data_IF_208117909343
#
_entry.id   IF_208117909343
#
_cell.length_a   1.000
_cell.length_b   1.000
_cell.length_c   1.000
_cell.angle_alpha   90.00
_cell.angle_beta   90.00
_cell.angle_gamma   90.00
#
_symmetry.space_group_name_H-M   'P 1'
#
loop_
_entity.id
_entity.type
_entity.pdbx_description
1 polymer ?
#
# COMPACT_ATOMS: atom_id res chain seq x y z
N UNK A 1 -69.60 -41.80 -74.64
CA UNK A 1 -69.02 -42.18 -73.46
C UNK A 1 -67.95 -42.29 -72.90
N UNK A 2 -67.47 -41.32 -72.41
CA UNK A 2 -66.22 -41.17 -71.81
C UNK A 2 -65.41 -40.84 -70.52
N UNK A 3 -65.16 -41.81 -70.05
CA UNK A 3 -64.75 -41.75 -68.30
C UNK A 3 -63.53 -41.59 -68.16
N UNK A 4 -63.94 -40.03 -67.84
CA UNK A 4 -62.93 -39.26 -67.01
C UNK A 4 -62.40 -39.82 -65.57
N UNK A 5 -61.05 -39.73 -64.90
CA UNK A 5 -60.72 -40.12 -64.13
C UNK A 5 -60.63 -39.41 -62.57
N UNK A 6 -60.81 -39.03 -61.29
CA UNK A 6 -61.05 -38.16 -60.35
C UNK A 6 -59.58 -38.53 -59.69
N UNK A 7 -59.15 -37.20 -59.71
CA UNK A 7 -57.50 -36.67 -58.94
C UNK A 7 -57.93 -36.38 -58.09
N UNK A 8 -57.19 -37.09 -56.88
CA UNK A 8 -57.05 -37.18 -55.32
C UNK A 8 -55.85 -36.09 -55.27
N UNK A 9 -56.53 -34.64 -54.57
CA UNK A 9 -55.45 -33.82 -53.80
C UNK A 9 -54.80 -34.60 -52.54
N UNK A 10 -53.70 -34.48 -52.55
CA UNK A 10 -53.05 -34.44 -51.55
C UNK A 10 -52.16 -33.68 -50.74
N UNK A 11 -52.83 -32.88 -49.78
CA UNK A 11 -52.75 -32.16 -48.90
C UNK A 11 -51.12 -32.26 -47.99
N UNK A 12 -50.12 -31.52 -48.41
CA UNK A 12 -49.38 -31.30 -47.34
C UNK A 12 -49.21 -30.86 -46.54
N UNK A 13 -49.05 -30.83 -45.16
CA UNK A 13 -49.17 -30.16 -43.89
C UNK A 13 -47.54 -29.84 -43.93
N UNK A 14 -47.29 -28.66 -43.55
CA UNK A 14 -45.91 -28.05 -43.40
C UNK A 14 -45.75 -28.36 -41.61
N UNK A 15 -44.96 -29.09 -41.20
CA UNK A 15 -44.15 -29.49 -39.88
C UNK A 15 -43.37 -28.07 -39.39
N UNK A 16 -44.24 -26.78 -38.81
CA UNK A 16 -43.44 -25.67 -38.38
C UNK A 16 -42.14 -26.23 -37.51
N UNK A 17 -41.34 -26.63 -37.15
CA UNK A 17 -40.33 -27.19 -36.26
C UNK A 17 -39.91 -25.29 -35.57
N UNK A 18 -40.68 -25.25 -34.27
CA UNK A 18 -40.48 -24.61 -33.71
C UNK A 18 -39.13 -24.23 -32.60
N UNK A 19 -38.10 -23.73 -33.47
CA UNK A 19 -37.14 -23.64 -32.43
C UNK A 19 -37.15 -22.41 -31.47
N UNK A 20 -37.32 -23.38 -30.39
CA UNK A 20 -36.80 -22.54 -28.86
C UNK A 20 -35.90 -22.38 -28.64
N UNK A 21 -35.36 -21.27 -28.72
CA UNK A 21 -33.98 -20.58 -28.73
C UNK A 21 -34.18 -20.26 -27.02
N UNK A 22 -33.66 -21.05 -26.39
CA UNK A 22 -33.65 -21.19 -24.83
C UNK A 22 -32.31 -19.85 -24.92
N UNK A 23 -32.74 -18.40 -25.13
CA UNK A 23 -31.83 -17.66 -24.00
C UNK A 23 -31.35 -17.48 -23.12
N UNK A 24 -30.39 -18.57 -22.87
CA UNK A 24 -30.44 -18.51 -21.32
C UNK A 24 -29.98 -16.80 -21.10
N UNK A 25 -30.98 -16.17 -20.74
CA UNK A 25 -30.74 -14.45 -19.57
C UNK A 25 -29.95 -15.13 -18.50
N UNK A 26 -28.63 -14.11 -18.61
CA UNK A 26 -27.61 -13.81 -17.75
C UNK A 26 -28.14 -12.82 -17.20
N UNK A 27 -28.45 -13.26 -15.98
CA UNK A 27 -29.02 -12.03 -15.30
C UNK A 27 -28.02 -11.26 -14.76
N UNK A 28 -27.81 -9.75 -15.11
CA UNK A 28 -27.06 -8.66 -14.18
C UNK A 28 -26.84 -8.94 -13.14
N UNK A 29 -25.52 -9.34 -12.73
CA UNK A 29 -24.61 -9.10 -11.50
C UNK A 29 -25.41 -7.88 -10.87
N UNK A 30 -25.81 -7.84 -9.51
CA UNK A 30 -25.87 -7.20 -8.71
C UNK A 30 -24.33 -6.12 -8.12
N UNK A 31 -24.40 -4.78 -8.56
CA UNK A 31 -23.23 -4.18 -8.44
C UNK A 31 -22.91 -4.04 -7.18
N UNK A 32 -21.71 -3.93 -6.67
CA UNK A 32 -21.50 -3.96 -4.90
C UNK A 32 -20.12 -3.04 -5.00
N UNK A 33 -20.47 -1.55 -3.94
CA UNK A 33 -19.41 -0.59 -4.58
C UNK A 33 -18.16 -0.95 -3.23
N UNK A 34 -16.94 -0.31 -3.14
CA UNK A 34 -16.27 -0.92 -2.44
C UNK A 34 -15.14 0.61 -2.46
N UNK A 35 -14.62 0.97 -1.36
CA UNK A 35 -14.36 2.84 -1.35
C UNK A 35 -12.92 2.59 -1.79
N UNK A 36 -12.15 3.59 -2.41
CA UNK A 36 -10.64 3.65 -2.37
C UNK A 36 -10.34 4.70 -1.25
N UNK A 37 -9.44 4.93 -0.75
CA UNK A 37 -9.19 6.32 0.29
C UNK A 37 -7.77 5.95 0.48
N UNK A 38 -6.89 7.28 -0.81
CA UNK A 38 -5.31 8.16 0.04
C UNK A 38 -5.27 9.15 -1.49
N UNK A 39 -4.19 9.46 -0.78
CA UNK A 39 -3.62 11.10 -1.84
C UNK A 39 -3.16 10.59 -2.79
N UNK A 40 -4.46 11.11 -4.31
CA UNK A 40 -4.40 11.31 -5.26
C UNK A 40 -3.66 12.72 -5.77
N UNK A 41 -3.52 13.74 -5.15
CA UNK A 41 -3.00 15.08 -5.35
C UNK A 41 -2.28 15.48 -4.00
N UNK A 42 -1.15 16.24 -4.52
CA UNK A 42 -0.02 16.94 -3.85
C UNK A 42 1.44 16.22 -3.71
N UNK A 43 2.53 16.15 -2.46
CA UNK A 43 3.54 15.73 -2.82
C UNK A 43 3.59 13.99 -2.92
N UNK A 44 2.61 12.97 -2.69
CA UNK A 44 2.63 11.84 -1.85
C UNK A 44 1.83 11.36 -3.49
N UNK A 45 1.56 11.87 -3.95
CA UNK A 45 0.34 11.68 -5.39
C UNK A 45 0.72 10.12 -5.33
N UNK A 46 1.81 9.75 -6.34
CA UNK A 46 2.37 8.98 -6.72
C UNK A 46 2.30 7.68 -6.38
N UNK A 47 1.85 7.44 -4.66
CA UNK A 47 2.06 6.65 -4.07
C UNK A 47 0.82 6.25 -3.85
N UNK A 48 -0.13 7.38 -4.01
CA UNK A 48 -2.17 6.61 -3.79
C UNK A 48 -2.42 6.67 -4.89
N UNK A 49 -1.56 7.14 -5.79
CA UNK A 49 -2.54 6.51 -7.78
C UNK A 49 -1.90 5.32 -7.73
N UNK A 50 -0.22 5.28 -6.97
CA UNK A 50 -0.15 3.27 -7.47
C UNK A 50 -0.96 2.83 -6.43
N UNK A 51 -1.13 2.88 -5.04
CA UNK A 51 -2.59 2.34 -4.69
C UNK A 51 -3.62 2.10 -5.55
N UNK A 52 -4.20 3.25 -5.89
CA UNK A 52 -5.45 3.32 -6.56
C UNK A 52 -5.54 2.15 -8.22
N UNK A 53 -4.46 2.25 -9.02
CA UNK A 53 -4.42 1.66 -9.52
C UNK A 53 -4.44 0.11 -9.40
N UNK A 54 -3.54 -0.50 -8.40
CA UNK A 54 -3.69 -1.95 -7.95
C UNK A 54 -4.91 -2.27 -7.73
N UNK A 55 -5.59 -1.56 -6.28
CA UNK A 55 -7.34 -1.60 -6.13
C UNK A 55 -7.96 -1.93 -7.28
N UNK A 56 -7.99 -0.77 -8.23
CA UNK A 56 -8.54 -0.95 -9.40
C UNK A 56 -8.29 -2.10 -10.57
N UNK A 57 -7.18 -2.42 -10.56
CA UNK A 57 -6.64 -3.56 -11.24
C UNK A 57 -7.59 -5.17 -10.37
N UNK A 58 -7.26 -5.05 -9.07
CA UNK A 58 -8.09 -6.08 -8.31
C UNK A 58 -9.53 -6.10 -8.66
N UNK A 59 -10.13 -5.47 -8.76
CA UNK A 59 -11.72 -4.83 -9.09
C UNK A 59 -12.25 -5.50 -10.20
N UNK A 60 -10.76 -4.97 -11.44
CA UNK A 60 -11.44 -5.46 -12.81
C UNK A 60 -10.74 -6.76 -12.83
N UNK A 61 -9.81 -7.69 -12.46
CA UNK A 61 -9.83 -8.71 -12.46
C UNK A 61 -10.66 -9.74 -11.70
N UNK A 62 -11.62 -9.26 -10.76
CA UNK A 62 -12.62 -9.88 -10.30
C UNK A 62 -14.30 -10.04 -11.09
N UNK A 63 -14.23 -8.45 -11.91
CA UNK A 63 -15.16 -8.49 -12.70
C UNK A 63 -14.93 -9.26 -13.84
N UNK A 64 -14.01 -9.81 -14.25
CA UNK A 64 -13.56 -10.90 -15.77
C UNK A 64 -13.54 -11.90 -15.22
N UNK A 65 -13.65 -12.44 -13.58
CA UNK A 65 -14.33 -13.51 -13.14
C UNK A 65 -15.20 -14.35 -13.76
N UNK A 66 -15.37 -15.52 -14.38
CA UNK A 66 -16.84 -16.08 -14.37
C UNK A 66 -17.67 -16.04 -13.05
N UNK A 67 -16.76 -16.61 -12.46
CA UNK A 67 -17.33 -17.01 -10.93
C UNK A 67 -17.62 -16.04 -9.70
N UNK A 68 -17.64 -14.93 -10.45
CA UNK A 68 -17.65 -13.61 -9.21
C UNK A 68 -19.37 -13.87 -8.99
N UNK A 69 -19.90 -13.47 -8.17
CA UNK A 69 -21.11 -13.29 -7.26
C UNK A 69 -21.60 -11.89 -8.22
N UNK A 70 -20.71 -10.88 -7.60
CA UNK A 70 -21.27 -9.56 -8.01
C UNK A 70 -20.20 -9.13 -8.64
N UNK A 71 -21.07 -7.99 -9.38
CA UNK A 71 -20.19 -6.95 -10.04
C UNK A 71 -19.72 -5.51 -8.90
N UNK A 72 -18.23 -5.54 -8.88
CA UNK A 72 -17.57 -4.80 -8.10
C UNK A 72 -17.44 -3.18 -8.78
N UNK A 73 -17.34 -1.89 -8.20
CA UNK A 73 -17.50 -0.57 -8.64
C UNK A 73 -16.91 -0.19 -7.49
N UNK A 74 -15.29 0.38 -7.78
CA UNK A 74 -14.80 1.08 -6.94
C UNK A 74 -14.62 2.63 -7.23
N UNK A 75 -15.06 3.38 -5.96
CA UNK A 75 -15.68 4.62 -5.20
C UNK A 75 -14.30 5.19 -4.70
N UNK A 76 -13.67 6.38 -5.79
CA UNK A 76 -12.61 7.25 -5.56
C UNK A 76 -12.97 7.69 -4.96
N UNK A 77 -11.88 8.24 -4.05
CA UNK A 77 -11.76 9.21 -2.77
C UNK A 77 -10.27 9.47 -2.85
N UNK A 78 -10.02 11.10 -2.78
CA UNK A 78 -8.58 11.81 -2.39
C UNK A 78 -8.58 12.44 -0.82
N UNK A 79 -8.17 11.94 0.30
CA UNK A 79 -7.79 12.34 1.15
C UNK A 79 -6.80 13.73 1.46
N UNK A 80 -5.63 13.53 0.36
CA UNK A 80 -4.74 14.52 0.04
C UNK A 80 -3.59 14.36 1.03
N UNK A 81 -3.52 13.42 2.02
CA UNK A 81 -2.57 13.28 2.86
C UNK A 81 -2.41 14.01 4.32
N UNK A 82 -3.94 14.33 3.75
CA UNK A 82 -4.26 15.48 5.03
C UNK A 82 -5.36 15.22 5.79
N UNK A 83 -5.05 14.81 6.94
CA UNK A 83 -6.48 14.29 8.10
C UNK A 83 -7.64 15.24 7.98
N UNK A 84 -7.92 16.17 8.27
CA UNK A 84 -9.33 16.86 8.19
C UNK A 84 -9.87 16.74 6.45
N UNK A 85 -9.16 16.70 5.50
CA UNK A 85 -10.00 15.86 4.41
C UNK A 85 -9.81 14.22 4.45
N UNK A 86 -9.08 13.85 5.00
CA UNK A 86 -9.42 12.56 5.38
C UNK A 86 -10.64 11.91 6.36
N UNK A 87 -10.59 12.92 7.56
CA UNK A 87 -12.36 12.75 8.15
C UNK A 87 -13.50 13.14 6.68
N UNK A 88 -13.22 14.01 6.17
CA UNK A 88 -14.58 14.34 5.30
C UNK A 88 -14.61 13.38 4.75
N UNK A 89 -13.91 12.94 3.74
CA UNK A 89 -13.82 12.05 2.80
C UNK A 89 -14.09 10.23 3.25
N UNK A 90 -13.72 9.89 4.51
CA UNK A 90 -13.67 8.81 5.28
C UNK A 90 -15.62 8.98 5.57
N UNK A 91 -15.95 10.07 6.50
CA UNK A 91 -17.46 10.22 6.74
C UNK A 91 -18.20 10.56 5.53
N UNK A 92 -17.70 10.42 4.18
CA UNK A 92 -18.69 10.57 3.02
C UNK A 92 -18.55 9.13 2.28
N UNK A 93 -17.39 8.26 2.33
CA UNK A 93 -17.85 7.10 2.31
C UNK A 93 -18.77 6.19 3.10
N UNK A 94 -18.13 6.23 4.11
CA UNK A 94 -18.64 5.51 5.75
C UNK A 94 -20.00 5.67 5.84
N UNK A 95 -21.13 6.99 5.43
CA UNK A 95 -22.65 7.01 5.50
C UNK A 95 -23.08 6.81 4.36
N UNK A 96 -22.74 6.80 3.06
CA UNK A 96 -23.28 5.88 1.85
C UNK A 96 -23.23 4.25 2.69
N UNK A 97 -24.23 4.16 2.43
CA UNK A 97 -24.58 2.42 2.81
C UNK A 97 -24.56 1.27 1.65
N UNK A 98 -24.52 1.84 0.36
CA UNK A 98 -23.94 1.35 -0.96
C UNK A 98 -22.63 0.61 -0.75
N UNK A 99 -21.66 1.62 -0.56
CA UNK A 99 -20.70 1.48 -0.01
C UNK A 99 -20.30 0.06 1.40
N UNK A 100 -19.80 -0.88 0.71
CA UNK A 100 -19.50 -1.94 1.88
C UNK A 100 -18.56 -2.27 2.65
N UNK A 101 -17.52 -1.74 1.91
CA UNK A 101 -16.10 -1.90 2.59
C UNK A 101 -15.48 -0.73 2.23
N UNK A 102 -14.23 -0.66 2.77
CA UNK A 102 -13.20 0.59 1.76
C UNK A 102 -11.37 -0.01 1.62
N UNK A 103 -10.71 0.60 1.32
CA UNK A 103 -9.36 0.37 1.15
C UNK A 103 -8.76 1.92 1.26
N UNK A 104 -8.08 1.65 2.56
CA UNK A 104 -8.03 2.81 3.07
C UNK A 104 -6.62 3.47 3.74
N UNK A 105 -6.49 4.45 3.14
CA UNK A 105 -5.32 5.22 3.72
C UNK A 105 -3.68 4.24 3.95
N UNK A 106 -3.31 5.60 3.17
CA UNK A 106 -1.62 5.22 3.04
C UNK A 106 -1.39 6.62 4.34
N UNK A 107 -1.61 7.53 4.33
CA UNK A 107 -0.90 8.62 5.51
C UNK A 107 -1.78 7.72 6.84
N UNK A 108 0.01 8.13 8.00
CA UNK A 108 -0.60 7.23 9.19
C UNK A 108 -1.27 8.45 10.00
N UNK A 109 -0.54 9.46 10.18
CA UNK A 109 -1.75 11.02 10.19
C UNK A 109 -3.41 10.76 9.96
N UNK A 110 -3.42 10.41 8.75
CA UNK A 110 -5.14 10.40 8.01
C UNK A 110 -5.72 9.14 8.45
N UNK A 111 -5.22 8.18 8.55
CA UNK A 111 -5.60 6.78 9.65
C UNK A 111 -5.86 7.03 10.64
N UNK A 112 -4.93 7.24 11.51
CA UNK A 112 -4.96 7.62 12.77
C UNK A 112 -6.65 8.46 12.92
N UNK A 113 -7.01 9.63 12.61
CA UNK A 113 -7.83 10.94 12.49
C UNK A 113 -9.04 9.81 12.09
N UNK A 114 -9.51 8.79 11.13
CA UNK A 114 -10.03 8.23 10.36
C UNK A 114 -10.89 6.78 11.45
N UNK A 115 -10.14 6.51 12.39
CA UNK A 115 -10.69 5.21 12.72
C UNK A 115 -11.89 5.29 13.43
N UNK A 116 -12.18 6.24 14.17
CA UNK A 116 -13.78 6.62 14.96
C UNK A 116 -14.66 6.84 14.09
N UNK A 117 -14.19 7.15 12.96
CA UNK A 117 -15.28 7.56 11.72
C UNK A 117 -16.53 5.85 11.01
N UNK A 118 -15.42 5.10 10.62
CA UNK A 118 -15.40 3.71 10.14
C UNK A 118 -15.60 2.91 10.97
N UNK A 119 -15.68 2.84 12.36
CA UNK A 119 -16.09 2.43 13.62
C UNK A 119 -17.61 3.01 14.14
N UNK A 120 -18.21 4.49 13.91
CA UNK A 120 -19.40 4.65 14.00
C UNK A 120 -20.32 4.55 12.91
N UNK A 121 -19.53 3.84 11.73
CA UNK A 121 -20.90 3.67 10.47
C UNK A 121 -20.77 2.74 10.81
N UNK A 122 -20.25 1.64 11.20
CA UNK A 122 -19.69 0.35 10.90
C UNK A 122 -19.31 -0.11 9.49
N UNK A 123 -18.43 0.46 9.46
CA UNK A 123 -18.09 0.02 7.47
C UNK A 123 -16.58 -0.44 7.95
N UNK A 124 -16.31 -1.76 7.53
CA UNK A 124 -14.97 -2.05 7.23
C UNK A 124 -14.07 -1.25 6.30
N UNK A 125 -12.83 -1.06 6.75
CA UNK A 125 -11.60 -0.74 6.56
C UNK A 125 -10.70 -1.12 6.79
N UNK A 126 -9.71 -1.58 5.37
CA UNK A 126 -8.80 -2.43 5.43
C UNK A 126 -7.50 -1.03 4.90
N UNK A 127 -6.76 -0.98 5.52
CA UNK A 127 -5.07 -0.09 5.66
C UNK A 127 -4.17 -0.65 5.00
N UNK A 128 -4.18 -0.13 3.94
CA UNK A 128 -3.21 -0.50 2.45
C UNK A 128 -1.72 -0.23 2.93
N UNK A 129 -1.49 1.00 3.62
CA UNK A 129 -0.30 1.66 3.95
C UNK A 129 0.40 2.94 4.77
N UNK A 130 -0.61 2.92 5.57
CA UNK A 130 -0.08 3.35 7.16
C UNK A 130 0.54 2.62 8.10
N UNK A 131 1.51 2.79 8.84
CA UNK A 131 2.43 1.86 9.79
C UNK A 131 2.44 2.08 11.14
N UNK A 132 1.39 3.34 11.43
CA UNK A 132 1.65 4.05 12.80
C UNK A 132 0.96 2.98 13.75
N UNK A 133 1.53 1.89 14.49
CA UNK A 133 1.26 0.58 15.28
C UNK A 133 -0.55 1.15 15.83
N UNK A 134 -0.51 2.45 16.37
CA UNK A 134 -1.83 2.82 17.31
C UNK A 134 -3.06 2.98 16.59
N UNK A 135 -3.53 2.47 14.99
CA UNK A 135 -4.21 2.43 14.24
C UNK A 135 -4.64 1.48 14.73
N UNK A 136 -4.26 -0.07 15.00
CA UNK A 136 -4.72 -0.87 15.30
C UNK A 136 -4.55 -1.13 16.45
N UNK A 137 -3.85 -0.98 17.32
CA UNK A 137 -2.95 -1.28 18.50
C UNK A 137 -3.86 -0.27 19.68
N UNK A 138 -3.68 0.80 18.94
CA UNK A 138 -4.48 2.18 19.70
C UNK A 138 -6.11 1.72 20.88
N UNK A 139 -6.75 1.22 19.85
CA UNK A 139 -7.95 0.78 19.77
C UNK A 139 -8.81 -0.82 19.85
N UNK A 140 -9.56 -1.18 20.31
CA UNK A 140 -10.48 -2.18 19.96
C UNK A 140 -11.32 -2.14 18.90
N UNK A 141 -11.39 -1.39 18.05
CA UNK A 141 -12.52 -1.20 17.05
C UNK A 141 -12.22 -2.01 15.81
N UNK A 142 -13.69 -2.75 15.95
CA UNK A 142 -13.44 -4.36 14.92
C UNK A 142 -13.63 -3.92 13.29
N UNK A 143 -14.08 -2.61 13.40
CA UNK A 143 -13.93 -2.15 11.67
C UNK A 143 -12.32 -2.03 11.29
N UNK A 144 -11.63 -1.40 11.93
CA UNK A 144 -10.04 -1.49 11.33
C UNK A 144 -9.31 -2.24 11.16
N UNK A 145 -8.75 -3.07 9.91
CA UNK A 145 -7.80 -3.93 9.62
C UNK A 145 -6.72 -3.46 8.73
N UNK A 146 -5.33 -3.68 8.97
CA UNK A 146 -4.70 -3.71 8.50
C UNK A 146 -3.35 -4.73 7.52
N UNK A 147 -3.70 -4.66 6.69
CA UNK A 147 -2.88 -5.55 5.52
C UNK A 147 -1.04 -5.35 5.68
N UNK A 148 -0.80 -4.09 5.86
CA UNK A 148 1.06 -4.05 5.79
C UNK A 148 1.02 -4.44 7.24
N UNK A 149 2.54 -4.42 7.57
CA UNK A 149 3.35 -4.21 8.97
C UNK A 149 3.47 -2.70 9.59
N UNK A 150 3.93 -3.19 10.94
CA UNK A 150 3.90 -1.69 11.70
C UNK A 150 5.35 -1.02 11.79
N UNK A 151 5.34 0.07 11.59
CA UNK A 151 6.82 0.80 11.80
C UNK A 151 7.69 0.04 13.36
N UNK A 152 7.12 -0.70 14.32
CA UNK A 152 7.76 -0.91 15.09
C UNK A 152 8.68 -2.22 14.36
N UNK A 153 8.30 -3.10 13.89
CA UNK A 153 9.22 -4.22 13.05
C UNK A 153 10.22 -3.74 12.16
N UNK A 154 9.71 -2.81 11.59
CA UNK A 154 10.65 -1.99 10.62
C UNK A 154 11.74 -1.03 11.30
N UNK A 155 11.79 -0.33 12.27
CA UNK A 155 12.43 0.36 12.91
C UNK A 155 13.45 -0.58 13.46
N UNK A 156 12.72 -1.71 14.16
CA UNK A 156 13.63 -2.62 14.84
C UNK A 156 14.77 -3.48 13.48
N UNK A 157 14.28 -3.95 12.80
CA UNK A 157 15.22 -4.71 11.71
C UNK A 157 16.26 -3.74 11.48
N UNK A 158 15.67 -2.35 10.79
CA UNK A 158 16.32 -1.19 10.39
C UNK A 158 17.72 -1.04 11.29
N UNK A 159 17.44 -0.50 12.81
CA UNK A 159 18.46 -0.44 13.40
C UNK A 159 19.30 -1.82 13.46
N UNK A 160 18.61 -2.60 14.34
CA UNK A 160 20.02 -4.00 14.04
C UNK A 160 20.30 -4.09 12.67
N UNK A 161 20.28 -3.77 11.81
CA UNK A 161 20.87 -4.12 10.22
C UNK A 161 21.93 -3.40 10.23
N UNK A 162 21.79 -1.68 10.39
CA UNK A 162 22.53 -0.49 10.01
C UNK A 162 23.97 -1.07 11.11
N UNK A 163 23.48 -1.46 12.89
CA UNK A 163 24.52 -1.73 13.44
C UNK A 163 25.65 -2.44 13.01
N UNK A 164 24.39 -3.58 12.66
CA UNK A 164 25.18 -4.89 12.04
C UNK A 164 26.43 -4.56 11.17
N UNK A 165 26.27 -3.59 10.06
CA UNK A 165 26.74 -3.19 9.44
C UNK A 165 28.37 -2.41 9.62
N UNK A 166 27.96 -1.84 10.95
CA UNK A 166 29.33 -1.44 11.78
C UNK A 166 28.74 0.41 12.20
N UNK A 167 28.05 0.61 11.99
CA UNK A 167 27.53 2.17 12.17
C UNK A 167 27.28 1.92 13.84
N UNK A 168 27.56 3.08 13.93
CA UNK A 168 27.25 3.52 15.61
C UNK A 168 26.64 4.64 16.09
N UNK A 169 26.67 5.68 15.19
CA UNK A 169 26.15 7.29 15.80
C UNK A 169 25.12 7.60 14.73
N UNK A 170 24.19 8.07 15.28
CA UNK A 170 22.78 8.37 14.04
C UNK A 170 22.44 9.97 14.39
N UNK A 171 22.07 10.75 14.04
CA UNK A 171 21.16 11.61 13.94
C UNK A 171 19.85 11.27 12.96
N UNK A 172 18.52 11.78 13.84
CA UNK A 172 17.32 11.50 13.42
C UNK A 172 16.75 13.10 13.07
N UNK A 173 16.38 12.83 11.78
CA UNK A 173 15.50 13.84 10.88
C UNK A 173 14.16 13.07 11.21
N UNK A 174 12.94 13.94 11.58
CA UNK A 174 11.56 13.68 11.33
C UNK A 174 10.48 15.04 11.02
N UNK A 175 9.63 13.81 10.04
CA UNK A 175 8.73 14.86 10.28
C UNK A 175 7.46 15.19 11.49
N UNK A 176 6.94 16.13 11.55
CA UNK A 176 6.10 16.55 12.81
C UNK A 176 4.76 15.80 12.90
N UNK A 177 4.40 15.47 11.75
CA UNK A 177 3.63 14.33 11.58
C UNK A 177 3.25 12.98 12.66
N UNK A 178 2.11 12.17 12.93
CA UNK A 178 2.29 11.21 13.70
C UNK A 178 2.97 9.83 13.21
N UNK A 179 3.04 9.83 12.34
CA UNK A 179 4.18 9.05 11.14
C UNK A 179 5.63 9.33 11.17
N UNK A 180 5.86 10.81 11.28
CA UNK A 180 7.56 10.71 11.58
C UNK A 180 8.11 10.69 13.25
N UNK A 181 6.88 11.30 13.73
CA UNK A 181 6.87 11.47 15.66
C UNK A 181 7.12 9.68 15.95
N UNK A 182 6.47 8.82 15.45
CA UNK A 182 6.51 7.34 15.48
C UNK A 182 7.47 6.28 15.38
N UNK A 183 7.86 7.10 14.44
CA UNK A 183 9.46 6.46 13.43
C UNK A 183 10.32 6.97 14.29
N UNK A 184 10.25 8.43 15.03
CA UNK A 184 11.25 9.08 15.61
C UNK A 184 11.61 8.00 17.08
N UNK A 185 10.42 7.68 17.82
CA UNK A 185 10.36 7.23 18.98
C UNK A 185 10.38 5.56 18.41
N UNK A 186 10.16 4.86 17.82
CA UNK A 186 10.58 4.00 17.59
C UNK A 186 12.19 3.04 17.38
N UNK A 187 12.37 4.24 16.31
CA UNK A 187 13.81 3.93 15.84
C UNK A 187 15.01 4.46 16.81
N UNK A 188 14.64 4.93 17.57
CA UNK A 188 15.53 5.64 18.72
C UNK A 188 15.73 4.26 19.81
N UNK A 189 14.60 4.04 19.90
CA UNK A 189 14.06 2.85 21.38
C UNK A 189 15.21 1.51 20.91
N UNK A 190 14.89 1.38 18.79
CA UNK A 190 15.88 0.47 18.80
C UNK A 190 17.14 0.26 18.52
N UNK A 191 17.64 1.82 17.80
CA UNK A 191 18.98 2.15 18.21
C UNK A 191 19.92 1.33 19.00
N UNK A 192 19.08 2.52 20.37
CA UNK A 192 19.62 2.10 21.65
C UNK A 192 20.01 0.63 21.92
N UNK A 193 18.69 -0.17 21.69
CA UNK A 193 18.63 -1.68 22.10
C UNK A 193 19.94 -2.27 21.35
N UNK A 194 20.38 -1.91 20.09
CA UNK A 194 21.13 -2.36 18.94
C UNK A 194 22.50 -1.52 19.45
N UNK A 195 22.94 -1.12 20.42
CA UNK A 195 24.09 -0.75 20.82
C UNK A 195 24.87 0.48 20.03
N UNK A 196 23.49 1.13 19.20
CA UNK A 196 23.85 2.63 18.78
C UNK A 196 23.50 3.63 19.68
N UNK A 197 24.13 4.64 19.33
CA UNK A 197 23.91 5.99 20.14
C UNK A 197 23.02 7.44 19.48
N UNK A 198 22.20 7.97 19.34
CA UNK A 198 21.34 9.33 18.45
C UNK A 198 22.11 9.90 18.99
N UNK A 199 22.88 11.10 18.40
CA UNK A 199 23.84 12.03 18.77
C UNK A 199 22.95 13.41 19.06
N UNK A 200 21.49 13.25 17.93
CA UNK A 200 20.83 14.94 17.78
C UNK A 200 19.49 14.57 17.21
N UNK A 201 18.33 15.04 17.41
CA UNK A 201 17.11 14.95 16.56
C UNK A 201 16.52 16.60 16.12
N UNK A 202 16.06 16.36 15.31
CA UNK A 202 15.23 17.32 14.50
C UNK A 202 14.15 17.02 13.69
N UNK A 203 12.63 17.54 14.33
CA UNK A 203 11.70 17.93 14.03
C UNK A 203 11.48 19.36 12.54
N UNK A 204 10.92 18.51 11.52
CA UNK A 204 11.08 19.32 10.46
C UNK A 204 9.63 19.10 10.42
N UNK A 205 8.76 20.35 9.27
CA UNK A 205 7.37 20.40 9.01
C UNK A 205 7.23 19.78 7.57
N UNK A 206 5.90 19.40 6.99
CA UNK A 206 5.66 18.48 5.69
C UNK A 206 6.39 20.23 4.95
N UNK A 207 5.90 20.90 4.92
CA UNK A 207 5.94 22.45 3.81
C UNK A 207 7.25 23.13 4.25
N UNK A 208 8.71 22.96 4.99
CA UNK A 208 9.79 23.33 4.83
C UNK A 208 11.05 23.03 3.80
N UNK A 209 11.37 23.96 2.95
CA UNK A 209 12.00 24.36 2.04
C UNK A 209 13.34 24.11 2.38
N UNK A 210 13.78 24.76 3.41
CA UNK A 210 15.20 24.89 4.07
C UNK A 210 15.71 24.49 4.95
N UNK A 211 16.44 23.39 5.32
CA UNK A 211 17.18 22.60 6.67
C UNK A 211 18.49 23.04 7.05
N UNK A 212 19.05 24.27 6.27
CA UNK A 212 20.18 24.48 6.59
C UNK A 212 20.23 24.85 8.07
N UNK A 213 19.59 24.84 8.97
CA UNK A 213 20.17 25.52 10.34
C UNK A 213 20.09 24.25 11.03
N UNK A 214 19.12 23.19 10.57
CA UNK A 214 19.00 21.63 10.96
C UNK A 214 20.38 20.89 10.76
N UNK A 215 20.73 21.37 9.23
CA UNK A 215 21.69 20.61 8.87
C UNK A 215 23.04 20.97 8.96
N UNK A 216 23.41 22.13 9.26
CA UNK A 216 24.29 22.82 9.78
C UNK A 216 25.24 21.93 11.39
N UNK A 217 24.00 21.61 12.25
CA UNK A 217 24.00 21.60 13.37
C UNK A 217 24.20 20.00 13.50
N UNK A 218 23.50 19.06 12.04
CA UNK A 218 24.16 17.68 11.97
C UNK A 218 25.28 17.93 11.79
N UNK A 219 26.21 18.67 10.93
CA UNK A 219 27.48 18.46 9.97
C UNK A 219 28.47 18.44 11.60
N UNK A 220 27.70 19.88 12.39
CA UNK A 220 28.78 19.84 13.75
C UNK A 220 28.99 18.25 14.48
N UNK A 221 27.32 17.56 14.77
CA UNK A 221 27.50 16.27 15.28
C UNK A 221 28.07 14.99 14.86
N UNK A 222 28.81 15.18 13.11
CA UNK A 222 29.55 14.20 12.93
C UNK A 222 28.36 13.04 12.95
N UNK A 223 27.78 12.69 12.59
CA UNK A 223 26.88 11.17 12.54
C UNK A 223 27.26 10.22 11.47
N UNK A 224 27.73 8.92 11.68
CA UNK A 224 27.83 8.56 10.28
C UNK A 224 26.45 7.98 9.66
N UNK A 225 25.26 7.95 10.28
CA UNK A 225 24.15 8.04 9.52
C UNK A 225 23.15 8.99 9.90
N UNK A 226 22.72 9.52 8.62
CA UNK A 226 21.12 10.61 8.93
C UNK A 226 19.97 9.36 8.69
N UNK A 227 19.40 9.30 9.40
CA UNK A 227 17.90 8.43 9.37
C UNK A 227 17.35 9.29 9.45
N UNK A 228 15.99 9.56 8.28
CA UNK A 228 15.03 10.35 8.04
C UNK A 228 13.33 9.49 8.30
N UNK A 229 13.10 10.07 9.24
CA UNK A 229 11.74 9.43 9.54
C UNK A 229 10.39 10.65 8.73
N UNK A 230 10.20 10.33 7.41
CA UNK A 230 9.45 11.30 6.72
C UNK A 230 9.25 10.48 5.55
N UNK A 231 8.59 11.54 4.33
CA UNK A 231 8.12 10.74 3.39
C UNK A 231 8.62 11.59 2.07
N UNK A 232 8.88 10.95 0.79
CA UNK A 232 9.65 11.01 -0.70
C UNK A 232 9.67 12.53 -0.70
N UNK A 233 8.81 13.66 -0.95
CA UNK A 233 9.05 15.04 -1.32
C UNK A 233 10.40 15.99 0.12
N UNK A 234 10.06 15.76 1.30
CA UNK A 234 10.96 16.10 2.14
C UNK A 234 12.54 15.36 2.34
N UNK A 235 12.26 14.47 2.53
CA UNK A 235 13.52 13.24 2.29
C UNK A 235 14.35 13.57 0.56
N UNK A 236 14.20 14.05 -0.03
CA UNK A 236 14.49 14.34 -1.06
C UNK A 236 15.54 16.00 -1.13
N UNK A 237 14.55 17.02 -0.43
CA UNK A 237 15.32 17.78 -0.43
C UNK A 237 16.13 17.88 0.76
N UNK A 238 15.89 17.36 2.15
CA UNK A 238 17.15 16.96 3.13
C UNK A 238 18.16 16.28 2.71
N UNK A 239 17.83 15.14 1.61
CA UNK A 239 19.51 14.43 1.06
C UNK A 239 19.69 15.53 -0.22
N UNK A 240 19.72 16.46 -0.76
CA UNK A 240 19.94 16.96 -1.90
C UNK A 240 20.83 18.37 -0.64
N UNK A 241 19.42 18.96 0.27
CA UNK A 241 20.93 19.94 1.05
C UNK A 241 22.15 19.25 1.85
N UNK A 242 22.15 18.10 2.59
CA UNK A 242 23.31 17.70 2.83
C UNK A 242 24.65 17.36 1.84
N UNK A 243 24.09 17.02 1.04
CA UNK A 243 25.41 17.18 0.49
C UNK A 243 25.86 18.55 -0.51
N UNK A 244 24.79 19.30 -0.71
CA UNK A 244 25.25 20.67 -0.63
C UNK A 244 25.98 21.55 0.86
N UNK A 245 25.47 20.76 1.43
CA UNK A 245 26.55 21.03 2.92
C UNK A 245 27.83 19.99 3.08
N UNK A 246 27.74 19.40 2.57
CA UNK A 246 29.18 18.55 2.31
C UNK A 246 28.95 17.46 3.48
N UNK A 247 27.98 17.14 3.94
CA UNK A 247 27.34 16.07 4.82
C UNK A 247 28.00 14.52 4.79
N UNK A 248 28.64 13.63 4.69
CA UNK A 248 29.05 12.07 4.15
C UNK A 248 28.56 11.24 4.93
N UNK A 249 28.01 11.96 5.45
CA UNK A 249 26.91 10.49 6.29
C UNK A 249 26.24 9.72 4.97
N UNK A 250 25.49 8.03 5.91
CA UNK A 250 25.07 7.28 4.99
C UNK A 250 23.28 7.92 5.47
N UNK A 251 22.53 7.66 4.55
CA UNK A 251 21.45 8.09 4.19
C UNK A 251 19.99 7.01 4.81
N UNK A 252 19.19 7.01 5.36
CA UNK A 252 18.92 5.73 6.00
C UNK A 252 17.16 6.35 6.17
N UNK A 253 16.56 6.41 4.98
CA UNK A 253 14.93 6.90 5.24
C UNK A 253 13.77 5.21 5.64
N UNK A 254 12.90 5.72 5.90
CA UNK A 254 11.51 4.89 6.39
C UNK A 254 11.20 4.18 5.00
N UNK A 255 9.79 3.42 5.23
CA UNK A 255 9.26 2.53 3.47
C UNK A 255 8.88 4.27 2.71
N UNK A 256 8.71 5.33 3.55
CA UNK A 256 7.81 6.50 2.98
C UNK A 256 8.91 7.20 1.68
N UNK A 257 9.94 6.91 1.67
CA UNK A 257 10.76 7.41 0.69
C UNK A 257 10.70 6.04 -0.47
N UNK A 258 10.26 4.83 -0.22
CA UNK A 258 10.81 4.07 -1.51
C UNK A 258 9.84 4.28 -2.28
N UNK A 259 10.12 5.13 -3.04
CA UNK A 259 9.37 5.44 -4.23
C UNK A 259 10.22 5.96 -5.55
N UNK A 260 9.82 5.55 -7.10
CA UNK A 260 10.59 6.00 -8.20
C UNK A 260 10.66 7.67 -8.08
N UNK A 261 9.92 8.11 -7.64
CA UNK A 261 10.12 9.65 -7.35
C UNK A 261 11.34 10.44 -6.53
N UNK A 262 11.49 9.43 -5.47
CA UNK A 262 13.02 9.52 -4.52
C UNK A 262 13.98 9.62 -5.42
N UNK A 263 14.57 8.19 -6.17
CA UNK A 263 15.80 8.69 -7.19
C UNK A 263 15.41 9.16 -8.18
N UNK A 264 14.60 9.66 -8.75
CA UNK A 264 14.33 10.51 -9.84
C UNK A 264 14.46 11.62 -9.74
N UNK A 265 13.84 12.36 -8.65
CA UNK A 265 13.81 13.30 -8.18
C UNK A 265 15.45 14.01 -7.38
N UNK A 266 16.27 12.93 -6.86
CA UNK A 266 17.53 13.46 -6.49
C UNK A 266 18.82 13.38 -7.75
N UNK A 267 18.14 12.08 -8.68
CA UNK A 267 19.47 11.83 -9.72
C UNK A 267 20.21 11.00 -9.18
N UNK A 268 21.12 9.87 -9.96
CA UNK A 268 21.64 9.21 -9.83
C UNK A 268 22.93 9.43 -8.78
N UNK A 269 23.52 10.01 -8.71
CA UNK A 269 24.54 10.53 -7.74
C UNK A 269 24.57 10.48 -6.08
N UNK A 270 23.28 11.86 -6.50
CA UNK A 270 22.50 11.79 -4.67
C UNK A 270 21.39 11.10 -4.44
N UNK A 271 20.90 10.07 -4.92
CA UNK A 271 20.49 8.68 -4.40
C UNK A 271 20.83 7.70 -4.42
N UNK A 272 22.09 7.83 -4.77
CA UNK A 272 23.01 6.34 -4.73
C UNK A 272 23.65 6.18 -3.04
N UNK A 273 23.28 4.90 -3.22
CA UNK A 273 23.56 4.34 -1.40
C UNK A 273 22.43 4.38 -0.22
N UNK A 274 21.07 5.52 -0.61
CA UNK A 274 20.25 5.45 0.76
C UNK A 274 19.64 4.23 0.23
N UNK A 275 19.51 4.28 1.83
CA UNK A 275 18.46 2.92 2.69
C UNK A 275 16.92 3.15 2.60
N UNK A 276 16.09 2.24 2.47
CA UNK A 276 14.91 1.88 2.76
C UNK A 276 14.53 0.40 3.44
N UNK A 277 13.36 0.31 4.21
CA UNK A 277 12.62 -0.52 4.87
C UNK A 277 11.20 -0.66 4.56
N UNK A 278 10.90 -1.83 4.03
CA UNK A 278 9.44 -2.67 3.48
C UNK A 278 9.03 -3.43 4.77
N UNK A 279 8.12 -3.19 4.79
CA UNK A 279 6.94 -4.04 5.49
C UNK A 279 6.95 -5.25 4.70
N UNK A 280 7.13 -6.69 4.85
CA UNK A 280 6.67 -7.61 4.42
C UNK A 280 7.43 -8.52 3.58
N UNK A 281 7.73 -9.80 3.30
CA UNK A 281 8.32 -10.00 1.92
C UNK A 281 8.67 -9.44 0.94
N UNK A 282 9.99 -9.38 0.10
CA UNK A 282 9.69 -8.93 -0.89
C UNK A 282 8.64 -9.50 -1.88
N UNK A 283 7.54 -8.84 -2.24
CA UNK A 283 6.19 -9.25 -2.88
C UNK A 283 6.95 -9.51 -4.58
N UNK A 284 7.81 -8.85 -4.87
CA UNK A 284 8.53 -8.87 -6.62
C UNK A 284 8.95 -10.43 -6.82
N UNK A 285 9.45 -10.85 -5.53
CA UNK A 285 9.96 -12.16 -5.92
C UNK A 285 8.87 -13.72 -5.90
N UNK A 286 7.73 -12.75 -5.01
CA UNK A 286 6.53 -13.86 -5.02
C UNK A 286 5.83 -14.11 -5.81
N UNK A 287 5.42 -16.07 -6.54
CA UNK A 287 4.65 -16.17 -7.83
C UNK A 287 3.59 -15.39 -7.54
N UNK A 288 2.52 -15.06 -6.78
CA UNK A 288 1.75 -14.07 -7.01
C UNK A 288 1.65 -12.37 -7.36
N UNK A 289 2.80 -11.83 -6.49
CA UNK A 289 3.85 -10.50 -7.19
C UNK A 289 4.16 -10.74 -8.52
N UNK A 290 5.05 -11.82 -9.33
CA UNK A 290 5.40 -11.84 -10.31
C UNK A 290 3.96 -11.82 -11.41
N UNK A 291 2.55 -12.18 -11.13
CA UNK A 291 1.61 -12.43 -12.11
C UNK A 291 0.95 -10.92 -11.77
N UNK A 292 1.37 -10.40 -10.41
CA UNK A 292 0.65 -8.93 -10.34
C UNK A 292 1.40 -8.22 -11.06
N UNK A 293 2.58 -8.08 -11.17
CA UNK A 293 3.41 -7.30 -12.44
C UNK A 293 3.05 -7.20 -13.67
N UNK A 294 2.45 -8.75 -14.08
CA UNK A 294 2.63 -8.98 -15.84
C UNK A 294 0.94 -8.51 -15.80
N UNK A 295 -0.14 -8.40 -14.77
CA UNK A 295 -1.06 -8.36 -15.35
C UNK A 295 -1.36 -6.29 -14.97
N UNK A 296 -0.37 -5.87 -14.05
CA UNK A 296 -0.61 -4.30 -14.26
C UNK A 296 0.33 -3.75 -15.06
N UNK A 297 1.47 -4.51 -15.95
CA UNK A 297 1.76 -3.81 -16.99
C UNK A 297 1.05 -3.78 -18.21
N UNK A 298 0.11 -5.19 -18.44
CA UNK A 298 -1.14 -5.16 -19.02
C UNK A 298 -2.21 -4.42 -18.91
N UNK A 299 -2.22 -3.80 -17.84
CA UNK A 299 -3.48 -3.05 -17.82
C UNK A 299 -3.02 -1.43 -17.84
N UNK A 300 -1.49 -1.16 -18.51
CA UNK A 300 -1.12 0.32 -19.40
C UNK A 300 -1.24 1.74 -18.17
N UNK A 301 -1.47 1.34 -16.73
CA UNK A 301 -1.22 2.27 -15.78
C UNK A 301 -0.20 3.21 -15.92
N UNK A 302 -0.48 4.63 -16.29
CA UNK A 302 0.45 5.98 -16.52
C UNK A 302 1.66 5.46 -14.87
N UNK A 303 1.36 5.51 -14.27
CA UNK A 303 1.82 5.23 -12.78
C UNK A 303 2.52 4.10 -12.52
N UNK A 304 3.43 3.64 -11.81
CA UNK A 304 4.07 2.54 -11.34
C UNK A 304 3.14 2.10 -9.95
N UNK A 305 3.20 0.72 -9.72
CA UNK A 305 2.20 0.62 -8.31
C UNK A 305 2.85 1.33 -7.04
N UNK A 306 4.03 1.40 -7.26
CA UNK A 306 4.84 1.68 -5.95
C UNK A 306 5.63 0.89 -4.98
N UNK A 307 5.60 0.99 -4.21
CA UNK A 307 6.15 0.50 -2.38
C UNK A 307 4.87 -0.72 -2.31
N UNK A 308 3.62 0.10 -1.84
CA UNK A 308 2.43 -0.06 -1.31
C UNK A 308 1.13 -0.24 -2.22
N UNK A 309 1.73 -0.23 -3.45
CA UNK A 309 0.22 -0.71 -4.23
C UNK A 309 -0.16 -2.17 -4.29
N UNK A 310 0.86 -3.48 -4.47
CA UNK A 310 0.06 -4.56 -3.82
C UNK A 310 -0.78 -4.96 -2.55
N UNK A 311 0.23 -3.99 -1.93
CA UNK A 311 -0.94 -3.82 -0.44
C UNK A 311 -2.57 -3.48 -0.93
N UNK A 312 -2.62 -2.37 -0.91
CA UNK A 312 -3.70 -2.28 -1.67
C UNK A 312 -4.52 -3.10 -2.70
N UNK A 313 -3.81 -3.76 -3.66
CA UNK A 313 -4.55 -4.91 -4.61
C UNK A 313 -5.31 -6.27 -3.41
N UNK A 314 -4.18 -6.60 -2.41
CA UNK A 314 -4.41 -7.67 -1.98
C UNK A 314 -5.61 -7.02 -0.50
N UNK A 315 -5.43 -6.04 0.08
CA UNK A 315 -6.71 -5.28 0.23
C UNK A 315 -8.23 -5.55 -0.59
N UNK A 316 -8.17 -5.02 -1.49
CA UNK A 316 -9.37 -5.32 -2.09
C UNK A 316 -9.68 -6.19 -2.73
N UNK A 317 -8.72 -7.63 -2.56
CA UNK A 317 -9.25 -8.83 -2.61
C UNK A 317 -9.88 -9.69 -1.66
N UNK A 318 -9.13 -9.22 -0.30
CA UNK A 318 -9.49 -9.92 0.77
C UNK A 318 -11.42 -9.28 0.55
N UNK A 319 -11.56 -8.05 0.80
CA UNK A 319 -12.60 -7.15 0.97
C UNK A 319 -13.66 -8.35 0.10
N UNK A 320 -13.06 -8.07 -1.33
CA UNK A 320 -14.37 -9.03 -1.91
C UNK A 320 -14.00 -10.39 -2.23
N UNK A 321 -13.42 -11.34 -1.47
CA UNK A 321 -13.75 -12.58 -1.06
C UNK A 321 -14.21 -12.34 0.18
N UNK A 322 -14.50 -11.71 1.34
CA UNK A 322 -15.47 -11.60 2.29
C UNK A 322 -16.46 -11.49 1.97
N UNK A 323 -16.89 -10.66 0.76
CA UNK A 323 -18.18 -10.18 0.13
C UNK A 323 -18.84 -11.80 -0.30
N UNK A 324 -17.91 -11.93 -1.47
CA UNK A 324 -18.30 -13.33 -2.37
C UNK A 324 -18.85 -14.53 -0.86
N UNK A 325 -18.05 -14.23 -0.18
CA UNK A 325 -18.60 -15.80 0.92
C UNK A 325 -20.08 -15.11 1.91
N UNK A 326 -19.79 -14.10 2.31
CA UNK A 326 -21.10 -13.53 3.23
C UNK A 326 -22.58 -12.56 2.59
N UNK A 327 -21.71 -11.81 1.57
CA UNK A 327 -22.82 -11.04 0.73
C UNK A 327 -22.45 -9.50 1.15
N UNK A 328 -23.51 -8.37 0.62
CA UNK A 328 -22.76 -7.70 0.59
C UNK A 328 -23.44 -6.92 1.66
N UNK A 329 -23.04 -7.10 3.09
CA UNK A 329 -23.68 -7.01 4.21
C UNK A 329 -21.92 -6.48 5.35
N UNK A 330 -22.22 -5.04 5.41
CA UNK A 330 -20.73 -4.71 6.56
C UNK A 330 -20.52 -5.41 7.58
N UNK A 331 -21.59 -6.02 8.48
CA UNK A 331 -21.44 -6.50 9.48
C UNK A 331 -20.77 -7.75 9.20
N UNK A 332 -21.10 -8.84 8.38
CA UNK A 332 -21.20 -10.56 8.15
C UNK A 332 -19.35 -10.08 7.75
N UNK A 333 -19.57 -8.54 6.26
CA UNK A 333 -18.16 -8.87 5.88
C UNK A 333 -16.88 -8.43 7.14
N UNK A 334 -17.13 -7.34 8.02
CA UNK A 334 -16.41 -7.47 9.19
C UNK A 334 -15.84 -8.59 9.80
N UNK A 335 -17.24 -9.01 9.97
CA UNK A 335 -16.55 -10.58 11.19
C UNK A 335 -16.09 -11.64 10.14
N UNK A 336 -15.84 -11.75 8.80
CA UNK A 336 -15.28 -12.41 8.09
C UNK A 336 -14.06 -12.07 7.87
N UNK A 337 -13.67 -10.54 7.95
CA UNK A 337 -12.48 -9.88 7.91
C UNK A 337 -11.81 -10.46 8.79
N UNK A 338 -12.40 -10.16 10.39
CA UNK A 338 -11.95 -10.06 11.73
C UNK A 338 -11.48 -12.11 11.84
N UNK A 339 -11.59 -12.56 10.94
CA UNK A 339 -11.35 -14.22 11.40
C UNK A 339 -10.39 -14.81 10.21
N UNK A 340 -9.90 -14.19 9.58
CA UNK A 340 -9.05 -14.12 8.01
C UNK A 340 -7.64 -14.89 9.12
N UNK A 341 -7.46 -15.60 8.34
CA UNK A 341 -6.38 -16.81 8.81
C UNK A 341 -5.51 -17.82 7.55
N UNK A 342 -4.45 -17.05 7.30
CA UNK A 342 -3.79 -17.90 6.41
C UNK A 342 -4.08 -17.59 5.08
N UNK A 343 -4.85 -16.42 4.34
CA UNK A 343 -5.06 -15.71 3.28
C UNK A 343 -4.35 -15.76 2.17
N UNK A 344 -4.18 -16.60 1.16
CA UNK A 344 -3.54 -16.01 -0.17
C UNK A 344 -3.39 -15.33 -0.62
N UNK A 345 -2.64 -14.42 -0.82
CA UNK A 345 -2.23 -13.23 -1.70
C UNK A 345 -1.37 -13.06 -2.20
N UNK A 346 -1.05 -11.75 -2.86
CA UNK A 346 0.26 -11.63 -3.86
C UNK A 346 1.40 -11.26 -2.98
N UNK A 347 0.52 -10.51 -1.46
CA UNK A 347 1.94 -10.18 -0.70
C UNK A 347 2.27 -11.29 0.32
N UNK A 348 2.30 -12.57 -0.11
CA UNK A 348 1.74 -13.59 1.12
C UNK A 348 0.53 -13.88 1.73
N UNK A 349 0.98 -14.94 2.84
CA UNK A 349 -0.12 -15.50 3.45
C UNK A 349 -0.94 -13.93 4.41
N UNK A 350 -1.78 -13.49 4.67
CA UNK A 350 -2.03 -12.75 5.58
C UNK A 350 -3.61 -13.20 6.61
N UNK A 351 -2.69 -12.99 7.77
CA UNK A 351 -3.39 -13.53 8.99
C UNK A 351 -4.06 -12.29 9.84
N UNK A 352 -4.55 -12.13 10.35
CA UNK A 352 -4.92 -11.09 11.48
C UNK A 352 -4.85 -11.54 12.69
N UNK A 353 -4.11 -10.75 14.01
CA UNK A 353 -4.18 -10.90 14.79
C UNK A 353 -5.94 -10.43 15.40
N UNK A 354 -5.51 -10.75 16.84
CA UNK A 354 -6.54 -10.01 17.67
C UNK A 354 -7.27 -9.02 17.70
N UNK A 355 -6.01 -8.22 17.45
CA UNK A 355 -6.04 -6.65 17.03
C UNK A 355 -6.53 -6.06 15.40
N UNK A 356 -6.83 -6.87 14.53
CA UNK A 356 -6.90 -7.11 13.26
C UNK A 356 -5.75 -6.41 12.40
N UNK A 357 -4.43 -6.64 13.40
CA UNK A 357 -3.01 -6.58 12.40
C UNK A 357 -2.35 -7.37 11.71
N UNK A 358 -2.03 -7.68 10.74
CA UNK A 358 -1.62 -8.68 9.40
C UNK A 358 -0.22 -8.69 10.32
N UNK A 359 0.25 -10.28 10.76
CA UNK A 359 1.22 -11.05 11.21
C UNK A 359 2.14 -10.79 9.98
N UNK A 360 2.75 -9.71 9.95
CA UNK A 360 4.36 -9.81 9.57
C UNK A 360 5.68 -9.99 9.65
N UNK A 361 6.12 -11.27 9.40
CA UNK A 361 7.45 -11.82 9.70
C UNK A 361 8.70 -11.25 9.72
N UNK A 362 8.43 -10.59 8.42
CA UNK A 362 9.55 -10.04 7.82
C UNK A 362 9.09 -8.78 7.00
N UNK A 363 10.73 -8.13 6.99
CA UNK A 363 10.74 -6.77 6.56
C UNK A 363 12.42 -6.74 5.42
N UNK A 364 11.98 -6.62 4.21
CA UNK A 364 12.41 -6.07 3.22
C UNK A 364 13.40 -4.84 3.37
N UNK A 365 14.67 -5.70 2.95
CA UNK A 365 15.40 -3.63 3.14
C UNK A 365 15.47 -3.77 1.48
N UNK A 366 16.25 -2.64 1.04
CA UNK A 366 16.43 -1.92 -0.09
C UNK A 366 17.37 -0.72 -0.09
N UNK A 367 17.78 -0.95 -1.18
CA UNK A 367 19.23 0.54 -1.47
C UNK A 367 19.10 0.72 -2.65
N UNK A 368 19.29 2.12 -3.22
CA UNK A 368 19.26 3.02 -4.09
C UNK A 368 20.77 2.43 -4.97
N UNK A 369 20.74 1.67 -5.65
CA UNK A 369 21.88 1.69 -6.80
C UNK A 369 21.48 1.37 -8.37
N UNK A 370 21.77 2.44 -9.28
CA UNK A 370 21.80 2.82 -10.65
C UNK A 370 20.54 3.34 -10.99
N UNK A 371 20.67 4.47 -9.66
CA UNK A 371 18.72 4.95 -9.78
C UNK A 371 17.79 4.18 -9.41
N UNK A 372 17.91 3.18 -8.81
CA UNK A 372 16.97 2.03 -9.00
C UNK A 372 16.76 1.83 -7.29
N UNK A 373 16.07 1.31 -7.00
CA UNK A 373 15.46 0.51 -5.79
C UNK A 373 15.79 -0.59 -5.76
N UNK A 374 16.70 -0.99 -5.33
CA UNK A 374 17.44 -2.92 -5.17
C UNK A 374 16.81 -3.59 -3.85
N UNK A 375 17.12 -4.40 -4.05
CA UNK A 375 16.91 -5.71 -2.43
C UNK A 375 18.22 -5.37 -2.05
N UNK A 376 18.23 -5.44 -0.88
CA UNK A 376 19.91 -5.31 -0.32
C UNK A 376 20.91 -6.47 -0.89
N UNK A 377 20.06 -7.71 -0.35
CA UNK A 377 20.34 -9.00 -0.99
C UNK A 377 20.41 -9.39 -2.42
N UNK A 378 20.50 -8.52 -3.15
CA UNK A 378 20.61 -8.50 -4.54
C UNK A 378 21.66 -7.44 -5.24
N UNK A 379 21.56 -6.13 -4.22
CA UNK A 379 23.06 -5.77 -4.84
C UNK A 379 24.23 -5.70 -4.42
N UNK A 380 25.07 -4.84 -5.03
CA UNK A 380 26.79 -4.33 -5.25
C UNK A 380 26.95 -4.47 -3.73
N UNK A 381 26.23 -3.73 -2.85
CA UNK A 381 26.58 -3.49 -1.20
C UNK A 381 26.85 -4.80 -0.67
N UNK A 382 25.54 -5.63 -0.59
CA UNK A 382 25.76 -6.32 0.35
C UNK A 382 26.84 -7.86 -0.45
N UNK A 383 27.40 -7.77 -1.01
CA UNK A 383 28.25 -7.89 -2.37
C UNK A 383 30.09 -7.72 -1.69
N UNK A 384 29.49 -6.23 -1.04
CA UNK A 384 30.91 -5.37 -0.92
C UNK A 384 31.37 -4.88 -2.12
N UNK A 385 30.82 -4.72 -3.17
CA UNK A 385 31.76 -4.44 -4.37
C UNK A 385 31.31 -2.63 -4.41
N UNK A 386 29.95 -2.51 -3.67
CA UNK A 386 30.06 -1.15 -3.59
C UNK A 386 30.10 -0.99 -1.89
N UNK A 387 30.41 0.41 -1.54
CA UNK A 387 30.52 0.78 -0.32
C UNK A 387 29.20 1.74 0.19
N UNK A 388 28.70 1.64 1.34
CA UNK A 388 28.09 3.09 1.55
C UNK A 388 29.10 4.06 2.24
N UNK A 389 28.30 5.08 2.61
CA UNK A 389 29.26 6.53 3.43
C UNK A 389 29.85 5.72 4.65
N UNK A 390 31.04 5.94 4.81
CA UNK A 390 31.84 5.70 6.10
C UNK A 390 32.28 4.21 6.62
N UNK A 391 31.72 3.11 5.49
CA UNK A 391 32.20 1.72 5.43
C UNK A 391 33.45 1.64 4.92
#
# INVERSE_FOLDING_TARGET
>A
MIHLPTRRAFTALPLFAALLLHGTFALAKDTVKIAFVGPLTGGVAANGIGGRNSADLAVKLRNEDPKAKYKYELVVLDDECKPNVGVQVATKAASDKSIIAGVTHYCSAVAMSTVDVYRRFGMPAVVWGAVLPEITYGNDYKEVHRVNGTMINQNEVAAKFMTGLGYKKWVVIHDTTDYGKGHNKYFSQYVAKAGGQIVGTFGVTADQQDFTAELTKVKELKPEVVYFGGLTPIGIRIRSQMDKLGIKAAFEGTSGIKSAAYHDGLGKDLAEGSLSFIEGAPWEKLPGGLNFIAKYSQAKYAEPPEAYGPFAFAAATLIMDAIEKVGPDRKKVRDTLNSTQNADTIIGKVTFDDRRQNIVPLISKYVVQDNKWVLWEDSEYATKKRKLPGL
#
